data_IF_778887889915
#
_entry.id   IF_778887889915
#
_cell.length_a   1.000
_cell.length_b   1.000
_cell.length_c   1.000
_cell.angle_alpha   90.00
_cell.angle_beta   90.00
_cell.angle_gamma   90.00
#
_symmetry.space_group_name_H-M   'P 1'
#
loop_
_entity.id
_entity.type
_entity.pdbx_description
1 polymer ?
#
# COMPACT_ATOMS: atom_id res chain seq x y z
N UNK A 1 -12.44 -36.54 -13.97
CA UNK A 1 -11.74 -35.42 -14.03
C UNK A 1 -13.45 -34.35 -14.13
N UNK A 2 -14.73 -34.20 -12.83
CA UNK A 2 -15.46 -33.98 -12.57
C UNK A 2 -15.68 -33.18 -10.91
N UNK A 3 -14.63 -33.64 -10.59
CA UNK A 3 -14.63 -32.86 -9.07
C UNK A 3 -13.75 -31.83 -9.50
N UNK A 4 -12.94 -31.08 -10.14
CA UNK A 4 -11.93 -30.16 -10.02
C UNK A 4 -12.30 -29.01 -10.45
N UNK A 5 -13.87 -28.90 -11.77
CA UNK A 5 -14.46 -28.25 -11.62
C UNK A 5 -15.54 -27.16 -10.78
N UNK A 6 -16.04 -27.89 -9.83
CA UNK A 6 -16.84 -27.47 -8.84
C UNK A 6 -16.08 -27.06 -7.91
N UNK A 7 -15.00 -27.07 -7.57
CA UNK A 7 -13.89 -26.06 -6.66
C UNK A 7 -13.89 -25.17 -6.92
N UNK A 8 -13.03 -24.97 -8.69
CA UNK A 8 -12.55 -23.21 -8.63
C UNK A 8 -13.70 -22.52 -8.78
N UNK A 9 -15.05 -22.71 -8.83
CA UNK A 9 -15.98 -21.76 -9.12
C UNK A 9 -16.69 -22.09 -7.25
N UNK A 10 -16.44 -22.70 -6.72
CA UNK A 10 -16.75 -22.94 -5.26
C UNK A 10 -15.80 -21.42 -4.53
N UNK A 11 -14.29 -21.41 -5.38
CA UNK A 11 -13.24 -20.88 -5.10
C UNK A 11 -13.44 -19.17 -5.05
N UNK A 12 -13.95 -19.06 -6.40
CA UNK A 12 -14.34 -18.15 -6.74
C UNK A 12 -15.43 -17.13 -6.22
N UNK A 13 -16.28 -18.00 -5.89
CA UNK A 13 -17.37 -17.48 -4.89
C UNK A 13 -17.30 -17.34 -3.84
N UNK A 14 -16.20 -18.26 -2.87
CA UNK A 14 -15.42 -17.42 -1.75
C UNK A 14 -14.51 -16.24 -1.77
N UNK A 15 -14.02 -15.66 -2.73
CA UNK A 15 -13.33 -14.51 -2.76
C UNK A 15 -14.29 -13.40 -2.77
N UNK A 16 -15.21 -13.56 -3.33
CA UNK A 16 -16.22 -12.19 -3.51
C UNK A 16 -17.13 -11.90 -1.96
N UNK A 17 -17.26 -13.15 -1.00
CA UNK A 17 -17.56 -13.15 0.06
C UNK A 17 -16.43 -12.31 1.04
N UNK A 18 -15.10 -12.07 1.25
CA UNK A 18 -14.28 -10.79 1.76
C UNK A 18 -13.87 -9.87 1.24
N UNK A 19 -15.06 -9.52 0.39
CA UNK A 19 -15.11 -7.74 0.01
C UNK A 19 -16.00 -7.28 0.24
N UNK A 20 -16.70 -7.50 1.43
CA UNK A 20 -18.21 -7.09 1.60
C UNK A 20 -17.74 -6.42 3.44
N UNK A 21 -17.08 -4.88 3.51
CA UNK A 21 -17.41 -4.78 4.92
C UNK A 21 -18.62 -3.82 4.91
N UNK A 22 -19.06 -3.79 6.43
CA UNK A 22 -20.50 -3.74 6.85
C UNK A 22 -19.99 -1.87 7.46
N UNK A 23 -21.03 -1.52 6.43
CA UNK A 23 -22.30 -0.42 7.06
C UNK A 23 -23.23 0.34 6.09
N UNK A 24 -23.97 0.57 5.81
CA UNK A 24 -24.97 1.81 5.08
C UNK A 24 -25.14 2.74 6.41
N UNK A 25 -24.21 4.15 6.05
CA UNK A 25 -24.73 4.94 6.45
C UNK A 25 -25.97 6.47 5.49
N UNK A 26 -26.84 6.91 6.81
CA UNK A 26 -28.19 7.72 6.30
C UNK A 26 -28.23 8.30 4.91
N UNK A 27 -28.80 8.57 4.05
CA UNK A 27 -29.03 8.77 2.64
C UNK A 27 -28.94 10.46 3.23
N UNK A 28 -29.12 11.21 4.22
CA UNK A 28 -29.21 12.44 3.94
C UNK A 28 -28.10 13.57 4.72
N UNK A 29 -27.03 13.38 4.34
CA UNK A 29 -25.68 13.93 4.13
C UNK A 29 -24.91 13.74 3.05
N UNK A 30 -25.07 14.75 2.12
CA UNK A 30 -23.65 14.85 1.13
C UNK A 30 -22.46 15.13 1.97
N UNK A 31 -21.89 15.11 2.71
CA UNK A 31 -20.21 15.51 2.45
C UNK A 31 -19.47 14.84 2.12
N UNK A 32 -18.72 15.62 0.77
CA UNK A 32 -18.69 15.28 -0.54
C UNK A 32 -17.22 14.80 -0.23
N UNK A 33 -16.29 14.80 0.92
CA UNK A 33 -15.05 14.48 0.94
C UNK A 33 -15.00 13.01 1.38
N UNK A 34 -15.75 11.95 1.78
CA UNK A 34 -16.11 10.80 2.65
C UNK A 34 -15.75 9.76 1.16
N UNK A 35 -16.00 10.30 -0.27
CA UNK A 35 -16.30 8.96 -1.64
C UNK A 35 -14.92 8.84 -1.96
N UNK A 36 -13.66 10.36 -1.86
CA UNK A 36 -12.62 10.50 -2.17
C UNK A 36 -11.66 9.38 -1.45
N UNK A 37 -12.19 9.37 0.07
CA UNK A 37 -11.44 8.60 1.01
C UNK A 37 -11.80 7.04 0.78
N UNK A 38 -13.49 6.72 0.34
CA UNK A 38 -13.48 5.40 0.22
C UNK A 38 -12.47 4.47 -1.19
N UNK A 39 -12.72 5.43 -1.87
CA UNK A 39 -11.95 5.37 -3.04
C UNK A 39 -10.32 4.80 -2.77
N UNK A 40 -9.77 5.82 -1.61
CA UNK A 40 -8.36 5.24 -1.53
C UNK A 40 -8.63 4.20 -0.13
N UNK A 41 -9.73 4.20 0.20
CA UNK A 41 -9.52 3.05 1.11
C UNK A 41 -9.86 1.23 0.03
N UNK A 42 -10.04 1.27 -1.01
CA UNK A 42 -10.14 0.62 -2.03
C UNK A 42 -8.82 0.32 -2.39
N UNK A 43 -7.91 1.41 -2.53
CA UNK A 43 -6.61 1.21 -3.08
C UNK A 43 -5.80 0.58 -1.80
N UNK A 44 -6.42 0.72 -0.75
CA UNK A 44 -6.01 0.28 0.56
C UNK A 44 -6.14 -1.00 0.28
N UNK A 45 -7.23 -1.94 -0.16
CA UNK A 45 -7.31 -3.26 -0.48
C UNK A 45 -5.87 -4.09 -1.19
N UNK A 46 -5.61 -3.36 -2.38
CA UNK A 46 -4.39 -2.86 -3.14
C UNK A 46 -3.09 -3.45 -2.12
N UNK A 47 -3.08 -2.98 -0.92
CA UNK A 47 -1.98 -2.47 0.19
C UNK A 47 -2.22 -3.29 1.09
N UNK A 48 -3.43 -3.88 1.18
CA UNK A 48 -3.46 -5.41 1.94
C UNK A 48 -2.28 -6.30 0.98
N UNK A 49 -2.17 -6.36 -0.16
CA UNK A 49 -1.31 -7.23 -1.24
C UNK A 49 0.03 -6.81 -0.54
N UNK A 50 0.31 -5.19 -0.38
CA UNK A 50 1.78 -4.86 0.47
C UNK A 50 1.67 -5.47 1.74
N UNK A 51 0.50 -5.55 2.84
CA UNK A 51 0.75 -6.58 4.07
C UNK A 51 1.73 -7.81 3.90
N UNK A 52 1.83 -8.45 3.02
CA UNK A 52 3.09 -9.32 2.36
C UNK A 52 4.25 -8.29 3.05
N UNK A 53 4.99 -7.20 2.54
CA UNK A 53 5.65 -6.61 2.64
C UNK A 53 5.74 -5.74 4.05
N UNK A 54 4.47 -5.67 4.65
CA UNK A 54 4.34 -5.24 6.28
C UNK A 54 4.49 -6.36 7.12
N UNK A 55 3.79 -7.87 6.86
CA UNK A 55 4.67 -8.76 7.40
C UNK A 55 5.98 -9.05 7.67
N UNK A 56 6.67 -8.72 6.28
CA UNK A 56 8.32 -9.03 6.53
C UNK A 56 8.67 -7.85 6.99
N UNK A 57 7.98 -6.53 6.94
CA UNK A 57 8.68 -5.39 8.00
C UNK A 57 8.40 -5.87 9.23
N UNK A 58 7.30 -6.89 9.48
CA UNK A 58 7.12 -7.13 11.35
C UNK A 58 8.02 -8.20 11.28
N UNK A 59 8.40 -8.88 10.38
CA UNK A 59 9.67 -9.85 10.42
C UNK A 59 10.76 -9.31 10.65
N UNK A 60 11.16 -8.13 9.58
CA UNK A 60 12.32 -6.96 9.64
C UNK A 60 12.38 -6.04 10.42
N UNK A 61 11.86 -5.72 11.47
CA UNK A 61 11.37 -4.97 12.80
C UNK A 61 11.79 -5.72 13.61
N UNK A 62 12.82 -6.68 13.76
CA UNK A 62 13.12 -7.24 14.89
C UNK A 62 12.98 -6.32 16.40
N UNK A 63 13.08 -7.82 17.42
CA UNK A 63 12.04 -6.94 18.00
C UNK A 63 12.72 -5.82 18.99
N UNK A 64 11.38 -4.99 19.30
CA UNK A 64 11.98 -3.75 19.72
C UNK A 64 13.21 -2.95 19.52
N UNK A 65 12.91 -1.82 18.50
CA UNK A 65 13.79 -0.33 17.69
C UNK A 65 13.12 0.51 18.24
N UNK A 66 11.96 0.19 19.09
CA UNK A 66 11.05 2.01 19.35
C UNK A 66 12.16 2.19 20.69
N UNK A 67 13.03 3.05 20.54
CA UNK A 67 13.71 4.34 21.71
C UNK A 67 12.01 5.25 20.97
N UNK A 68 11.25 5.79 21.95
CA UNK A 68 10.84 6.85 22.10
C UNK A 68 11.91 7.71 22.72
N UNK A 69 12.46 8.43 22.03
CA UNK A 69 12.97 9.76 22.32
C UNK A 69 11.75 10.89 22.30
N UNK A 70 11.11 10.11 23.28
CA UNK A 70 9.45 11.00 23.95
C UNK A 70 8.99 11.32 22.70
N UNK A 71 8.61 10.40 21.94
CA UNK A 71 7.94 10.73 20.25
C UNK A 71 7.07 11.72 20.17
N UNK A 72 8.02 12.39 19.73
CA UNK A 72 6.48 13.32 19.28
C UNK A 72 5.85 13.30 18.44
N UNK A 73 4.47 13.39 18.45
CA UNK A 73 3.37 12.66 17.32
C UNK A 73 3.66 13.53 16.38
N UNK A 74 4.42 13.56 15.57
CA UNK A 74 4.65 13.98 13.71
C UNK A 74 3.68 13.92 13.25
N UNK A 75 2.59 13.08 13.48
CA UNK A 75 1.26 13.13 12.68
C UNK A 75 -0.04 14.03 12.83
N UNK A 76 1.04 14.81 14.24
CA UNK A 76 0.13 15.83 15.06
C UNK A 76 1.03 17.25 15.06
N UNK A 77 1.11 17.79 13.33
CA UNK A 77 1.99 19.16 13.53
C UNK A 77 2.03 20.37 14.60
N UNK A 78 0.81 20.43 15.14
CA UNK A 78 1.02 21.03 16.34
C UNK A 78 1.20 20.73 17.77
N UNK A 79 1.15 19.84 17.62
CA UNK A 79 2.33 18.77 19.06
C UNK A 79 3.62 18.85 18.85
N UNK A 80 3.83 18.74 17.56
CA UNK A 80 5.69 18.95 17.13
C UNK A 80 6.04 20.22 17.13
N UNK A 81 4.90 20.86 16.72
CA UNK A 81 5.22 22.79 16.83
C UNK A 81 5.55 23.14 18.34
N UNK A 82 4.28 22.56 19.02
CA UNK A 82 4.81 23.00 20.89
C UNK A 82 5.91 21.97 21.27
N UNK A 83 6.51 21.31 21.19
CA UNK A 83 7.38 20.56 21.88
C UNK A 83 8.45 21.07 20.98
N UNK A 84 8.52 21.71 19.76
CA UNK A 84 9.80 22.10 18.97
C UNK A 84 10.14 23.55 20.17
N UNK A 85 8.93 24.08 20.21
CA UNK A 85 9.20 25.64 20.45
C UNK A 85 9.52 25.91 22.57
N UNK A 86 9.52 24.71 23.23
CA UNK A 86 9.40 24.24 24.51
C UNK A 86 11.56 24.24 24.24
N UNK A 87 11.67 23.28 23.35
CA UNK A 87 13.05 22.82 23.57
C UNK A 87 13.79 24.23 23.10
N UNK A 88 13.82 24.60 22.09
CA UNK A 88 13.95 25.83 21.43
C UNK A 88 14.60 27.30 22.45
N UNK A 89 13.28 27.03 22.95
CA UNK A 89 13.27 28.06 24.11
C UNK A 89 14.52 27.68 25.33
N UNK A 90 14.03 26.65 25.94
CA UNK A 90 15.13 25.80 26.79
C UNK A 90 16.80 26.00 26.70
N UNK A 91 16.58 25.75 24.92
CA UNK A 91 18.48 25.74 24.39
C UNK A 91 18.73 27.18 24.55
N UNK A 92 18.02 28.30 24.08
CA UNK A 92 18.60 29.37 23.96
C UNK A 92 18.65 30.12 25.59
N UNK A 93 17.76 29.77 26.37
CA UNK A 93 18.08 29.99 27.95
C UNK A 93 19.21 29.33 28.48
N UNK A 94 20.11 28.41 28.12
CA UNK A 94 21.23 27.54 28.67
C UNK A 94 22.33 28.62 27.92
N UNK A 95 22.28 28.78 27.01
CA UNK A 95 22.88 29.69 25.44
C UNK A 95 23.35 30.78 26.17
N UNK A 96 22.20 31.50 26.52
CA UNK A 96 21.99 33.16 27.04
C UNK A 96 22.80 32.87 28.34
N UNK A 97 22.62 31.91 29.62
CA UNK A 97 23.33 31.71 30.51
C UNK A 97 25.24 31.59 30.68
N UNK A 98 25.12 30.92 29.66
CA UNK A 98 26.42 30.49 29.45
C UNK A 98 27.37 31.56 28.28
N UNK A 99 26.72 32.64 27.63
CA UNK A 99 27.06 33.77 27.27
C UNK A 99 27.66 34.48 28.28
N UNK A 100 26.54 34.73 29.30
CA UNK A 100 26.45 35.75 30.60
C UNK A 100 27.91 35.41 31.21
N UNK A 101 27.86 33.85 31.34
CA UNK A 101 28.86 33.97 32.40
C UNK A 101 30.66 33.74 31.57
N UNK A 102 30.23 33.24 30.23
CA UNK A 102 31.77 33.43 29.50
C UNK A 102 32.10 34.33 29.26
N UNK A 103 31.46 35.72 29.59
CA UNK A 103 31.68 37.05 29.22
C UNK A 103 31.91 37.76 28.10
N UNK A 104 30.32 37.39 26.85
CA UNK A 104 30.39 37.43 25.72
C UNK A 104 31.76 37.07 24.72
N UNK A 105 32.89 36.01 25.32
CA UNK A 105 33.89 35.81 23.94
C UNK A 105 32.95 34.98 23.47
N UNK A 106 32.96 35.47 22.08
CA UNK A 106 32.29 35.19 20.98
C UNK A 106 31.92 33.48 20.98
N UNK A 107 30.78 32.48 20.91
CA UNK A 107 30.63 31.17 20.34
C UNK A 107 31.60 30.70 19.42
N UNK A 108 32.28 29.64 20.24
CA UNK A 108 33.75 29.16 19.22
C UNK A 108 32.60 28.31 18.11
N UNK A 109 33.03 28.05 16.61
CA UNK A 109 32.36 27.20 16.12
C UNK A 109 32.01 26.00 16.45
N UNK A 110 31.24 25.19 16.40
CA UNK A 110 30.08 23.62 17.05
C UNK A 110 30.52 23.90 18.53
N UNK A 111 29.27 25.19 19.14
CA UNK A 111 29.14 24.82 20.44
C UNK A 111 27.90 23.97 20.80
N UNK A 112 28.49 22.80 21.85
CA UNK A 112 27.53 22.15 22.75
C UNK A 112 26.22 23.37 23.16
N UNK A 113 24.82 22.99 22.62
CA UNK A 113 23.99 23.72 23.38
C UNK A 113 22.86 23.46 24.43
N UNK A 114 22.96 21.64 24.19
CA UNK A 114 22.00 21.31 25.43
C UNK A 114 22.93 19.86 24.95
N UNK A 115 22.55 19.19 26.39
CA UNK A 115 22.89 17.99 27.16
C UNK A 115 21.86 17.17 27.74
N UNK A 116 21.49 15.86 27.47
CA UNK A 116 20.62 15.04 28.44
C UNK A 116 21.47 14.04 28.49
N UNK A 117 21.55 13.19 29.86
CA UNK A 117 21.42 11.86 29.71
C UNK A 117 20.26 11.35 30.62
N UNK A 118 19.66 10.41 30.00
CA UNK A 118 18.37 9.43 30.75
C UNK A 118 19.07 8.31 31.25
N UNK A 119 18.83 7.61 32.03
CA UNK A 119 18.94 6.00 33.03
C UNK A 119 17.80 5.43 32.55
N UNK A 120 18.21 4.61 31.75
CA UNK A 120 16.82 3.44 31.65
C UNK A 120 17.26 2.74 32.27
N UNK A 121 16.47 2.01 33.56
CA UNK A 121 17.06 0.99 34.09
C UNK A 121 16.30 -0.50 33.73
N UNK A 122 15.36 -0.01 34.04
CA UNK A 122 13.76 -1.14 32.77
C UNK A 122 14.22 -1.60 31.58
N UNK A 123 15.09 -1.09 30.77
CA UNK A 123 15.12 -1.18 29.03
C UNK A 123 16.71 -1.35 29.58
N UNK A 124 17.53 -1.45 30.23
CA UNK A 124 18.74 -2.03 30.60
C UNK A 124 20.12 -1.01 29.79
N UNK A 125 19.30 0.30 29.43
CA UNK A 125 20.18 1.27 28.69
C UNK A 125 20.32 2.45 29.25
N UNK A 126 21.34 3.17 29.00
CA UNK A 126 21.85 4.75 29.49
C UNK A 126 21.84 5.53 27.60
N UNK A 127 20.31 6.37 27.85
CA UNK A 127 20.84 7.19 26.76
C UNK A 127 21.45 8.61 27.11
N UNK A 128 22.21 9.00 25.86
CA UNK A 128 22.73 10.40 25.74
C UNK A 128 22.17 11.35 24.78
N UNK A 129 21.34 12.66 24.64
CA UNK A 129 21.44 13.13 23.42
C UNK A 129 22.20 14.69 23.56
N UNK A 130 22.35 14.79 22.52
CA UNK A 130 23.06 16.27 22.74
C UNK A 130 22.88 17.42 21.50
N UNK A 131 23.04 17.84 21.16
CA UNK A 131 22.56 19.13 19.98
C UNK A 131 24.26 20.56 20.36
N UNK A 132 24.44 20.87 18.99
CA UNK A 132 25.67 21.16 18.82
C UNK A 132 24.99 22.18 17.67
N UNK A 133 25.45 23.42 17.61
CA UNK A 133 25.03 24.43 16.69
C UNK A 133 26.51 25.42 16.22
N UNK A 134 26.49 25.62 14.97
CA UNK A 134 27.67 26.96 14.85
C UNK A 134 26.85 27.95 14.17
N UNK A 135 26.63 29.17 15.28
CA UNK A 135 26.10 30.69 14.53
C UNK A 135 26.56 31.20 13.74
N UNK A 136 27.97 31.05 13.12
CA UNK A 136 28.80 31.83 11.91
C UNK A 136 28.39 30.95 10.67
N UNK A 137 27.92 29.50 10.83
CA UNK A 137 27.57 28.49 9.27
C UNK A 137 26.14 28.46 9.22
N UNK A 138 25.49 28.10 10.45
CA UNK A 138 24.25 27.60 10.30
C UNK A 138 23.97 26.25 10.67
N UNK A 139 25.11 25.51 10.76
CA UNK A 139 25.32 24.28 10.90
C UNK A 139 24.92 23.67 12.24
N UNK A 140 23.65 22.62 12.37
CA UNK A 140 23.40 22.00 14.14
C UNK A 140 23.71 19.97 13.64
N UNK A 141 24.25 19.80 15.01
CA UNK A 141 24.45 18.63 14.87
C UNK A 141 23.78 18.02 15.91
N UNK A 142 22.85 16.94 15.72
CA UNK A 142 21.85 16.23 17.20
C UNK A 142 22.52 15.03 17.34
N UNK A 143 22.89 14.37 18.44
CA UNK A 143 23.68 13.05 18.04
C UNK A 143 23.02 12.56 20.12
N UNK A 144 22.53 11.34 19.43
CA UNK A 144 22.08 10.12 20.21
C UNK A 144 22.93 9.05 20.52
N UNK A 145 22.80 8.96 21.51
CA UNK A 145 23.86 7.59 21.59
C UNK A 145 23.51 6.80 22.69
N UNK A 146 23.49 5.41 23.06
CA UNK A 146 22.55 4.51 23.90
C UNK A 146 23.99 3.42 23.90
N UNK A 147 23.84 3.08 24.99
CA UNK A 147 24.90 2.19 25.84
C UNK A 147 24.29 1.41 27.08
N UNK A 148 24.44 -0.02 27.29
CA UNK A 148 24.50 -0.76 28.41
C UNK A 148 24.84 0.20 29.50
N UNK A 149 23.64 -0.04 30.37
CA UNK A 149 23.63 0.85 31.37
C UNK A 149 24.81 0.80 32.71
N UNK A 150 25.93 -0.69 32.09
CA UNK A 150 26.65 -1.16 32.67
C UNK A 150 28.08 -1.25 32.27
N UNK A 151 28.15 -0.57 31.08
CA UNK A 151 29.07 -0.84 29.91
C UNK A 151 29.31 0.14 29.46
N UNK A 152 30.95 0.73 29.34
CA UNK A 152 31.46 2.73 29.05
C UNK A 152 32.22 2.46 27.44
N UNK A 153 32.09 1.04 27.08
CA UNK A 153 33.02 0.93 26.13
C UNK A 153 32.24 1.60 24.46
N UNK A 154 32.93 2.85 23.82
CA UNK A 154 31.72 3.51 22.46
C UNK A 154 31.99 2.57 21.59
N UNK A 155 32.85 1.39 21.47
CA UNK A 155 32.55 0.89 19.81
C UNK A 155 31.38 -0.42 19.91
N UNK A 156 30.46 -0.93 21.15
CA UNK A 156 29.62 -1.42 20.78
C UNK A 156 28.25 -1.05 21.07
N UNK A 157 28.02 -0.02 20.49
CA UNK A 157 26.37 1.23 20.64
C UNK A 157 25.70 1.41 19.91
N UNK A 158 24.47 1.94 19.86
CA UNK A 158 23.86 2.37 19.10
C UNK A 158 23.54 3.97 19.08
N UNK A 159 23.87 4.49 17.73
CA UNK A 159 23.79 5.76 17.82
C UNK A 159 22.78 6.19 16.63
N UNK A 160 22.84 7.57 16.71
CA UNK A 160 22.34 8.25 15.60
C UNK A 160 22.68 9.45 15.86
N UNK A 161 22.85 10.10 14.74
CA UNK A 161 23.52 11.67 14.35
C UNK A 161 23.20 12.05 12.83
N UNK A 162 22.52 13.10 13.04
CA UNK A 162 21.69 14.08 12.46
C UNK A 162 22.61 15.35 12.01
N UNK A 163 22.82 15.96 11.08
CA UNK A 163 23.59 17.03 10.57
C UNK A 163 22.44 17.77 9.68
N UNK A 164 22.01 18.70 10.24
CA UNK A 164 21.65 19.93 9.65
C UNK A 164 22.29 21.34 8.79
N UNK A 165 21.92 21.40 7.78
CA UNK A 165 22.01 23.04 7.45
C UNK A 165 21.19 23.37 7.09
N UNK A 166 21.37 24.85 7.81
CA UNK A 166 19.76 26.08 8.38
C UNK A 166 20.16 27.41 7.38
N UNK A 167 19.71 28.14 6.89
CA UNK A 167 20.31 29.28 5.83
C UNK A 167 19.52 30.69 6.84
N UNK A 168 19.88 30.22 7.99
CA UNK A 168 19.13 31.35 9.09
C UNK A 168 19.85 30.79 10.93
N UNK A 169 19.04 32.45 11.32
CA UNK A 169 19.79 31.96 13.32
C UNK A 169 18.81 31.41 13.80
N UNK A 170 19.20 30.46 15.20
CA UNK A 170 17.87 29.84 16.28
C UNK A 170 16.87 31.11 16.86
N UNK A 171 17.80 32.33 16.65
CA UNK A 171 16.83 33.23 16.74
C UNK A 171 15.45 34.15 16.55
N UNK A 172 15.83 33.40 15.27
CA UNK A 172 14.69 34.51 14.19
C UNK A 172 13.82 33.44 13.33
N UNK A 173 12.12 33.17 13.82
CA UNK A 173 11.50 32.42 13.64
C UNK A 173 11.17 32.18 11.88
N UNK A 174 11.57 33.44 11.78
CA UNK A 174 10.53 34.03 10.24
C UNK A 174 11.80 33.95 9.37
N UNK A 175 13.17 33.13 9.71
CA UNK A 175 13.99 32.88 8.37
C UNK A 175 14.42 31.19 8.83
N UNK A 176 13.66 30.67 9.64
CA UNK A 176 13.98 29.08 9.52
C UNK A 176 13.71 28.24 8.55
N UNK A 177 15.02 28.33 7.58
CA UNK A 177 14.79 27.61 6.01
C UNK A 177 15.68 26.50 6.32
N UNK A 178 15.50 24.99 6.30
CA UNK A 178 15.66 23.71 6.13
C UNK A 178 16.66 23.59 5.17
N UNK A 179 18.35 23.81 5.12
CA UNK A 179 18.82 23.70 3.25
C UNK A 179 19.13 21.93 3.23
N UNK A 180 19.41 21.30 3.82
CA UNK A 180 19.59 19.89 3.94
C UNK A 180 19.90 19.22 5.66
N UNK A 181 19.64 18.05 5.52
CA UNK A 181 19.90 17.06 6.41
C UNK A 181 20.62 16.04 5.88
N UNK A 182 21.23 16.02 6.81
CA UNK A 182 21.84 14.27 6.81
C UNK A 182 22.01 13.19 8.06
N UNK A 183 21.20 12.19 8.21
CA UNK A 183 21.59 11.10 9.23
C UNK A 183 22.18 10.16 9.19
N UNK A 184 23.05 9.64 9.76
CA UNK A 184 23.88 8.62 10.20
C UNK A 184 23.46 7.67 11.52
N UNK A 185 22.77 6.43 11.17
CA UNK A 185 22.61 5.64 12.38
C UNK A 185 23.15 4.34 12.09
N UNK A 186 23.78 4.18 13.60
CA UNK A 186 24.87 2.81 13.67
C UNK A 186 24.26 1.89 14.33
N UNK A 187 24.30 0.60 14.52
CA UNK A 187 24.03 -0.34 15.00
C UNK A 187 24.87 -0.87 15.39
N UNK A 188 24.73 -1.60 17.13
CA UNK A 188 25.30 -2.37 17.59
C UNK A 188 26.12 -3.70 17.07
N UNK A 189 27.06 -4.95 17.40
CA UNK A 189 27.40 -5.65 16.56
C UNK A 189 25.90 -6.72 16.99
N UNK A 190 25.43 -7.54 15.99
CA UNK A 190 24.72 -8.61 16.34
C UNK A 190 23.34 -8.07 15.57
N UNK A 191 22.94 -6.66 15.21
CA UNK A 191 22.03 -6.04 14.84
C UNK A 191 21.68 -6.77 13.78
N UNK A 192 20.06 -6.33 13.47
CA UNK A 192 19.95 -7.08 11.59
C UNK A 192 20.24 -6.07 10.52
N UNK A 193 20.78 -4.46 11.17
CA UNK A 193 21.16 -4.21 10.17
C UNK A 193 22.50 -3.43 10.78
N UNK A 194 23.50 -2.93 9.95
CA UNK A 194 24.91 -2.42 10.18
C UNK A 194 24.69 -1.17 10.43
N UNK A 195 24.00 -0.42 9.29
CA UNK A 195 24.22 1.12 9.25
C UNK A 195 23.05 1.46 8.48
N UNK A 196 22.75 2.49 8.59
CA UNK A 196 21.74 3.40 7.90
C UNK A 196 22.21 4.98 7.79
N UNK A 197 22.08 5.16 6.22
CA UNK A 197 22.74 6.72 5.88
C UNK A 197 21.66 7.50 5.36
N UNK A 198 20.76 8.62 5.44
CA UNK A 198 19.93 9.11 5.03
C UNK A 198 20.36 10.73 4.82
N UNK A 199 19.90 11.01 3.63
CA UNK A 199 19.89 12.77 3.08
C UNK A 199 18.93 13.32 2.62
N UNK A 200 18.48 14.64 2.82
CA UNK A 200 17.37 15.38 2.30
C UNK A 200 18.00 16.44 2.25
N UNK A 201 17.76 16.92 0.58
CA UNK A 201 18.50 18.39 0.06
C UNK A 201 16.90 19.18 -0.16
N UNK A 202 17.07 20.34 0.11
CA UNK A 202 15.79 21.04 -0.54
C UNK A 202 16.61 21.86 -1.30
N UNK A 203 16.31 22.40 -2.20
CA UNK A 203 16.32 23.11 -3.22
C UNK A 203 16.10 25.13 -2.30
N UNK A 204 16.41 26.20 -2.11
CA UNK A 204 16.67 27.36 -1.50
C UNK A 204 14.88 27.80 -2.10
N UNK A 205 14.37 28.04 -0.72
CA UNK A 205 12.25 27.90 -0.79
C UNK A 205 12.44 29.80 -0.09
N UNK A 206 11.17 30.20 -0.21
CA UNK A 206 11.17 31.53 0.76
C UNK A 206 10.24 30.90 2.41
N UNK A 207 10.81 31.81 3.09
CA UNK A 207 10.11 31.27 4.84
C UNK A 207 8.80 31.33 4.22
N UNK A 208 7.94 30.50 5.04
CA UNK A 208 6.13 30.29 4.40
C UNK A 208 5.74 30.26 3.01
N UNK A 209 6.68 29.69 2.09
CA UNK A 209 6.34 28.86 1.19
C UNK A 209 6.39 27.64 0.86
N UNK A 210 5.97 26.58 -0.07
CA UNK A 210 6.49 25.19 0.30
C UNK A 210 7.51 25.07 -1.00
N UNK A 211 9.09 24.22 -0.83
CA UNK A 211 9.51 24.07 -1.36
C UNK A 211 9.33 23.58 -3.06
N UNK A 212 9.67 24.11 -3.68
CA UNK A 212 9.71 23.63 -4.70
C UNK A 212 10.42 22.17 -5.51
N UNK A 213 11.22 22.01 -4.89
CA UNK A 213 12.55 20.45 -4.99
C UNK A 213 12.87 20.29 -3.93
N UNK A 214 12.80 19.07 -3.89
CA UNK A 214 13.63 18.58 -2.69
C UNK A 214 14.33 16.86 -3.30
N UNK A 215 15.36 16.56 -2.96
CA UNK A 215 15.80 14.97 -3.13
C UNK A 215 16.32 14.47 -1.91
N UNK A 216 15.54 13.40 -1.62
CA UNK A 216 15.98 12.20 -0.96
C UNK A 216 16.70 11.60 -1.09
N UNK A 217 18.07 10.51 -0.44
CA UNK A 217 18.38 9.36 -0.61
C UNK A 217 18.63 8.53 1.16
N UNK A 218 18.58 7.17 0.83
CA UNK A 218 18.86 6.63 2.13
C UNK A 218 19.24 5.13 1.58
N UNK A 219 20.22 4.65 2.26
CA UNK A 219 20.94 3.63 2.19
C UNK A 219 21.01 3.13 3.45
N UNK A 220 20.75 1.69 3.41
CA UNK A 220 20.72 0.97 4.69
C UNK A 220 21.98 -0.43 4.49
N UNK A 221 22.49 -0.49 5.22
CA UNK A 221 24.15 -1.49 4.91
C UNK A 221 22.98 -2.65 6.12
N UNK A 222 23.22 -3.87 5.37
CA UNK A 222 23.10 -5.37 6.34
C UNK A 222 24.50 -6.04 6.20
N UNK A 223 24.47 -6.59 7.62
CA UNK A 223 25.53 -7.52 7.71
C UNK A 223 26.10 -8.57 6.44
N UNK A 224 27.38 -9.27 6.32
CA UNK A 224 27.60 -9.98 5.53
C UNK A 224 27.05 -11.24 5.43
N UNK A 225 26.48 -11.68 6.62
CA UNK A 225 25.65 -12.87 6.78
C UNK A 225 24.36 -12.93 6.10
N UNK A 226 23.86 -11.70 5.91
CA UNK A 226 22.38 -11.47 5.27
C UNK A 226 22.50 -11.92 3.68
N UNK A 227 21.33 -12.39 3.54
CA UNK A 227 20.63 -11.98 2.26
C UNK A 227 21.15 -10.90 1.42
N UNK A 228 20.22 -9.35 1.93
CA UNK A 228 20.45 -8.66 1.34
C UNK A 228 21.82 -7.89 2.14
N UNK A 229 22.61 -7.76 1.29
CA UNK A 229 24.07 -6.22 1.65
C UNK A 229 23.48 -5.01 1.53
N UNK A 230 22.65 -4.40 0.75
CA UNK A 230 22.63 -3.54 0.93
C UNK A 230 21.41 -3.06 0.46
N UNK A 231 20.21 -1.80 0.92
CA UNK A 231 18.84 -0.99 0.26
C UNK A 231 18.83 0.07 -0.26
N UNK A 232 19.21 0.98 -1.36
CA UNK A 232 19.48 2.47 -1.67
C UNK A 232 18.06 2.93 -2.20
N UNK A 233 17.35 3.58 -1.13
CA UNK A 233 16.17 4.26 -1.61
C UNK A 233 16.07 5.88 -1.69
N UNK A 234 15.64 6.32 -3.09
CA UNK A 234 16.24 7.76 -3.66
C UNK A 234 14.95 8.33 -4.43
N UNK A 235 14.43 9.62 -3.32
CA UNK A 235 12.72 10.37 -3.75
C UNK A 235 13.44 11.91 -4.24
N UNK A 236 12.72 12.25 -5.44
CA UNK A 236 13.27 13.43 -5.67
C UNK A 236 11.52 14.06 -6.27
N UNK A 237 11.25 15.32 -6.22
CA UNK A 237 10.52 16.11 -7.22
C UNK A 237 11.24 17.12 -7.31
N UNK A 238 10.52 17.81 -8.62
CA UNK A 238 10.94 19.38 -8.88
C UNK A 238 9.83 19.73 -10.08
N UNK A 239 9.17 20.67 -9.67
CA UNK A 239 8.13 21.22 -9.98
C UNK A 239 6.87 20.62 -10.58
N UNK A 240 5.95 20.07 -9.56
CA UNK A 240 5.04 18.80 -10.28
C UNK A 240 5.68 17.64 -10.75
N UNK A 241 6.85 17.48 -10.93
CA UNK A 241 7.42 16.25 -11.66
C UNK A 241 8.23 15.39 -10.09
N UNK A 242 8.19 14.32 -10.35
CA UNK A 242 8.81 13.23 -9.30
C UNK A 242 9.36 11.72 -9.35
N UNK A 243 10.50 11.61 -8.84
CA UNK A 243 10.69 10.18 -8.93
C UNK A 243 10.44 9.06 -7.33
N UNK A 244 10.49 8.17 -7.68
CA UNK A 244 11.06 7.02 -6.81
C UNK A 244 12.05 5.51 -7.22
N UNK A 245 12.74 6.05 -6.11
CA UNK A 245 13.72 4.72 -6.76
C UNK A 245 14.19 3.93 -5.65
N UNK A 246 14.38 2.39 -6.01
CA UNK A 246 14.40 1.77 -5.29
C UNK A 246 16.22 0.52 -5.32
N UNK A 247 16.99 0.47 -5.11
CA UNK A 247 18.01 -0.45 -5.41
C UNK A 247 18.22 -1.46 -4.59
N UNK A 248 18.06 -2.78 -4.19
CA UNK A 248 18.47 -3.93 -3.51
C UNK A 248 20.00 -4.50 -3.72
N UNK A 249 20.73 -4.60 -3.35
CA UNK A 249 22.21 -5.62 -3.75
C UNK A 249 21.95 -6.32 -2.61
N UNK A 250 22.32 -7.77 -3.25
CA UNK A 250 22.34 -9.11 -2.71
C UNK A 250 23.42 -9.42 -2.18
N UNK A 251 23.74 -10.30 -1.22
CA UNK A 251 25.33 -10.98 -0.73
C UNK A 251 25.64 -11.76 -2.14
N UNK A 252 25.21 -12.71 -2.99
CA UNK A 252 25.59 -12.89 -4.20
C UNK A 252 25.69 -12.50 -5.63
N UNK A 253 25.70 -11.49 -5.12
CA UNK A 253 26.10 -10.49 -6.36
C UNK A 253 24.74 -9.97 -7.31
N UNK A 254 23.93 -10.62 -6.85
CA UNK A 254 22.82 -9.78 -7.71
C UNK A 254 21.83 -8.92 -7.25
N UNK A 255 20.99 -7.94 -8.22
CA UNK A 255 20.52 -7.16 -7.77
C UNK A 255 19.10 -7.29 -8.34
N UNK A 256 18.63 -6.03 -7.79
CA UNK A 256 17.16 -5.08 -8.19
C UNK A 256 16.92 -4.06 -8.35
N UNK A 257 15.91 -3.77 -9.14
CA UNK A 257 15.72 -1.90 -9.08
C UNK A 257 14.61 -2.31 -9.30
N UNK A 258 13.87 -0.67 -8.59
CA UNK A 258 12.40 -0.37 -9.05
C UNK A 258 12.60 1.25 -8.82
N UNK A 259 11.66 1.75 -9.96
CA UNK A 259 11.61 3.10 -10.43
C UNK A 259 10.56 3.69 -10.63
N UNK A 260 9.85 4.74 -10.18
CA UNK A 260 8.29 5.70 -10.34
C UNK A 260 8.69 6.83 -11.13
N UNK A 261 8.69 7.23 -11.95
CA UNK A 261 8.63 8.73 -11.93
C UNK A 261 6.99 9.11 -12.44
N UNK A 262 7.19 10.83 -11.97
CA UNK A 262 6.11 11.19 -11.94
C UNK A 262 5.87 12.64 -12.71
N UNK A 263 5.17 13.19 -13.41
CA UNK A 263 5.10 14.17 -14.53
C UNK A 263 4.31 15.25 -13.64
N UNK A 264 4.45 16.58 -14.13
CA UNK A 264 3.66 17.61 -13.42
C UNK A 264 1.69 17.40 -14.86
N UNK A 265 1.78 16.73 -15.20
CA UNK A 265 0.67 16.41 -15.82
C UNK A 265 -0.41 15.21 -15.05
N UNK A 266 -0.14 14.45 -14.41
CA UNK A 266 -0.54 13.41 -14.09
C UNK A 266 -0.31 12.35 -14.65
N UNK A 267 0.61 12.00 -15.34
CA UNK A 267 1.12 11.28 -16.07
C UNK A 267 2.23 10.19 -15.45
N UNK A 268 3.08 9.49 -15.62
CA UNK A 268 3.75 8.94 -15.34
C UNK A 268 4.37 7.53 -15.85
N UNK A 269 5.63 7.20 -15.79
CA UNK A 269 5.95 5.58 -15.59
C UNK A 269 6.86 4.62 -14.29
N UNK A 270 6.55 3.34 -14.62
CA UNK A 270 7.29 2.81 -13.83
C UNK A 270 8.00 1.58 -14.29
N UNK A 271 9.43 1.35 -13.68
CA UNK A 271 10.34 0.45 -14.36
C UNK A 271 10.88 -0.74 -12.89
N UNK A 272 10.59 -1.94 -13.22
CA UNK A 272 11.25 -2.64 -11.72
C UNK A 272 12.36 -3.81 -13.09
N UNK A 273 13.44 -4.12 -12.22
CA UNK A 273 13.89 -5.21 -12.82
C UNK A 273 14.36 -6.33 -11.59
N UNK A 274 13.73 -7.39 -11.71
CA UNK A 274 13.96 -8.31 -10.26
C UNK A 274 15.43 -9.32 -10.39
N UNK A 275 15.07 -9.91 -9.00
CA UNK A 275 16.70 -10.62 -9.33
C UNK A 275 16.71 -11.78 -10.06
N UNK A 276 15.70 -12.42 -10.71
CA UNK A 276 15.57 -13.18 -11.73
C UNK A 276 15.40 -13.14 -13.07
N UNK A 277 15.78 -12.09 -13.29
CA UNK A 277 15.32 -11.58 -15.00
C UNK A 277 13.85 -11.14 -15.36
N UNK A 278 12.96 -11.03 -14.23
CA UNK A 278 11.49 -10.44 -13.99
C UNK A 278 11.82 -9.18 -14.55
N UNK A 279 11.41 -8.40 -15.60
CA UNK A 279 10.87 -6.92 -15.43
C UNK A 279 9.84 -6.83 -15.50
N UNK A 280 9.62 -5.64 -15.12
CA UNK A 280 8.16 -4.84 -14.69
C UNK A 280 7.89 -3.61 -15.72
N UNK A 281 7.49 -2.84 -16.52
CA UNK A 281 7.78 -1.64 -16.71
C UNK A 281 6.44 -1.23 -17.31
N UNK A 282 5.93 0.08 -17.34
CA UNK A 282 4.47 0.40 -17.69
C UNK A 282 4.64 1.73 -18.16
N UNK A 283 3.30 2.49 -17.98
CA UNK A 283 3.02 3.84 -17.93
C UNK A 283 1.69 3.92 -16.86
N UNK A 284 1.25 5.44 -16.46
CA UNK A 284 0.43 5.85 -15.71
C UNK A 284 -0.36 6.95 -15.82
N UNK A 285 -1.41 6.90 -15.71
CA UNK A 285 -2.12 8.14 -15.92
C UNK A 285 -3.06 8.96 -15.38
N UNK A 286 -2.76 9.86 -14.38
CA UNK A 286 -3.86 9.86 -12.63
C UNK A 286 -5.61 11.00 -13.26
N UNK A 287 -6.58 9.99 -12.46
CA UNK A 287 -7.73 10.51 -12.43
C UNK A 287 -8.20 11.53 -11.61
N UNK A 288 -6.93 12.06 -11.12
CA UNK A 288 -6.82 13.56 -9.93
C UNK A 288 -7.38 14.96 -10.92
N UNK A 289 -6.72 15.08 -11.66
CA UNK A 289 -7.02 15.89 -12.53
C UNK A 289 -8.44 16.58 -13.88
N UNK A 290 -8.52 15.54 -14.50
CA UNK A 290 -9.27 15.05 -15.09
C UNK A 290 -10.64 14.28 -15.21
N UNK A 291 -10.17 13.54 -14.11
CA UNK A 291 -11.40 12.47 -14.24
C UNK A 291 -11.20 11.08 -14.90
N UNK A 292 -10.03 11.36 -15.38
CA UNK A 292 -9.82 10.07 -16.47
C UNK A 292 -8.30 9.31 -15.59
N UNK A 293 -8.49 8.24 -15.66
CA UNK A 293 -7.18 7.51 -15.63
C UNK A 293 -6.92 5.97 -16.16
N UNK A 294 -5.23 6.44 -16.76
CA UNK A 294 -5.20 5.00 -17.23
C UNK A 294 -3.41 4.26 -17.30
N UNK A 295 -3.34 3.29 -17.49
CA UNK A 295 -2.60 2.24 -17.20
C UNK A 295 -1.72 1.63 -18.56
N UNK A 296 -0.23 1.24 -18.46
CA UNK A 296 -0.06 0.05 -19.28
C UNK A 296 0.98 -0.73 -18.67
N UNK A 297 0.88 -1.64 -18.15
CA UNK A 297 2.05 -2.91 -17.54
C UNK A 297 2.56 -3.98 -18.64
N UNK A 298 3.98 -4.20 -18.82
CA UNK A 298 4.25 -5.27 -19.65
C UNK A 298 4.98 -5.95 -18.27
N UNK A 299 4.74 -7.25 -17.96
CA UNK A 299 5.89 -7.88 -17.02
C UNK A 299 6.33 -9.22 -17.98
N UNK A 300 7.90 -9.33 -18.56
CA UNK A 300 8.49 -10.21 -19.30
C UNK A 300 9.26 -10.86 -18.32
N UNK A 301 9.29 -12.72 -18.37
CA UNK A 301 9.87 -13.55 -17.63
C UNK A 301 11.02 -13.76 -18.41
N UNK A 302 11.99 -14.46 -18.07
CA UNK A 302 13.17 -15.11 -18.35
C UNK A 302 12.82 -16.11 -19.14
N UNK A 303 13.87 -16.73 -19.53
CA UNK A 303 13.75 -17.75 -20.66
C UNK A 303 13.55 -19.12 -19.91
N UNK A 304 13.08 -20.02 -20.15
CA UNK A 304 12.45 -21.45 -19.62
C UNK A 304 11.85 -21.33 -18.43
N UNK A 305 11.07 -20.05 -18.28
CA UNK A 305 9.72 -20.12 -17.76
C UNK A 305 8.37 -20.41 -18.06
N UNK A 306 7.14 -20.71 -17.89
CA UNK A 306 6.15 -21.17 -18.20
C UNK A 306 5.58 -19.60 -19.44
N UNK A 307 5.96 -18.63 -18.68
CA UNK A 307 5.19 -17.60 -19.27
C UNK A 307 6.38 -16.76 -19.98
N UNK A 308 6.24 -15.92 -21.04
CA UNK A 308 7.10 -15.13 -21.62
C UNK A 308 6.50 -13.72 -21.00
N UNK A 309 5.48 -13.14 -21.34
CA UNK A 309 5.20 -12.21 -20.87
C UNK A 309 3.34 -12.31 -20.30
N UNK A 310 3.55 -10.95 -19.34
CA UNK A 310 2.26 -10.45 -19.07
C UNK A 310 2.04 -8.90 -19.64
N UNK A 311 0.84 -8.66 -20.90
CA UNK A 311 0.62 -7.84 -20.90
C UNK A 311 -0.56 -7.11 -20.20
N UNK A 312 -0.95 -5.82 -19.30
CA UNK A 312 -2.33 -5.53 -19.05
C UNK A 312 -2.14 -4.11 -19.66
N UNK A 313 -3.48 -3.35 -19.62
CA UNK A 313 -3.88 -2.13 -19.80
C UNK A 313 -5.00 -2.10 -19.62
N UNK A 314 -5.13 -0.67 -18.92
CA UNK A 314 -6.43 -0.11 -18.19
C UNK A 314 -7.10 0.86 -18.72
N UNK A 315 -8.52 1.72 -18.52
CA UNK A 315 -8.73 3.01 -19.14
C UNK A 315 -9.63 2.98 -18.35
N UNK A 316 -10.31 4.08 -17.21
CA UNK A 316 -10.83 4.31 -16.29
C UNK A 316 -11.63 5.83 -16.37
N UNK A 317 -12.68 6.02 -16.50
CA UNK A 317 -13.04 7.56 -16.19
C UNK A 317 -14.50 7.45 -15.52
N UNK A 318 -13.95 8.36 -14.61
CA UNK A 318 -14.75 9.19 -13.46
C UNK A 318 -15.86 10.24 -13.30
N UNK A 319 -17.01 10.09 -13.40
CA UNK A 319 -18.13 11.17 -13.91
C UNK A 319 -17.99 11.94 -12.25
N UNK A 320 -18.13 13.52 -12.73
CA UNK A 320 -17.67 14.55 -11.67
C UNK A 320 -19.09 14.61 -11.34
N UNK A 321 -20.19 14.37 -11.97
CA UNK A 321 -21.34 14.99 -11.42
C UNK A 321 -22.02 13.33 -10.80
N UNK A 322 -21.72 12.67 -10.45
CA UNK A 322 -22.52 11.40 -9.62
C UNK A 322 -21.63 10.23 -9.21
N UNK A 323 -20.01 10.58 -9.16
CA UNK A 323 -19.02 9.52 -9.26
C UNK A 323 -19.14 7.84 -9.42
N UNK A 324 -20.34 8.39 -11.33
CA UNK A 324 -19.79 7.06 -11.59
C UNK A 324 -19.03 6.59 -12.51
N UNK A 325 -18.33 4.84 -12.00
CA UNK A 325 -16.91 4.66 -12.61
C UNK A 325 -17.29 3.65 -14.31
N UNK A 326 -16.87 4.17 -15.36
CA UNK A 326 -16.73 3.75 -16.19
C UNK A 326 -15.57 2.80 -16.71
N UNK A 327 -15.15 2.05 -17.16
CA UNK A 327 -13.52 1.25 -17.30
C UNK A 327 -13.56 0.47 -18.24
N UNK A 328 -12.54 -0.03 -19.07
CA UNK A 328 -11.73 -1.14 -19.88
C UNK A 328 -10.74 -2.01 -18.76
N UNK A 329 -10.31 -2.89 -18.92
CA UNK A 329 -9.39 -3.46 -19.02
C UNK A 329 -8.87 -4.48 -19.39
N UNK A 330 -7.53 -4.76 -20.00
CA UNK A 330 -7.48 -6.06 -21.00
C UNK A 330 -6.33 -6.68 -20.36
N UNK A 331 -5.95 -7.78 -20.48
CA UNK A 331 -4.42 -8.30 -19.93
C UNK A 331 -4.43 -9.55 -21.68
N UNK A 332 -3.48 -9.49 -21.68
CA UNK A 332 -2.65 -10.70 -22.52
C UNK A 332 -1.63 -11.55 -21.77
N UNK A 333 -1.63 -12.64 -21.85
CA UNK A 333 -0.73 -13.88 -21.56
C UNK A 333 0.00 -14.33 -22.68
N UNK A 334 1.04 -14.07 -22.78
CA UNK A 334 1.85 -15.43 -23.70
C UNK A 334 2.41 -16.37 -22.87
N UNK A 335 2.47 -17.37 -23.49
CA UNK A 335 3.38 -18.76 -23.05
C UNK A 335 4.60 -19.13 -23.59
N UNK A 336 5.37 -19.41 -23.13
CA UNK A 336 6.53 -19.49 -23.72
C UNK A 336 6.48 -20.57 -25.15
N UNK A 337 5.28 -21.47 -25.33
CA UNK A 337 4.98 -22.50 -26.18
C UNK A 337 4.53 -21.34 -27.77
N UNK A 338 4.33 -20.20 -27.58
CA UNK A 338 3.46 -19.57 -28.21
C UNK A 338 1.85 -19.20 -27.63
N UNK A 339 1.21 -19.85 -27.30
CA UNK A 339 -0.12 -19.75 -26.76
C UNK A 339 -0.45 -18.29 -25.63
N UNK A 340 -1.37 -17.81 -26.76
CA UNK A 340 -1.90 -16.57 -26.02
C UNK A 340 -3.34 -16.58 -25.44
N UNK A 341 -2.87 -16.33 -23.92
CA UNK A 341 -4.30 -16.39 -23.52
C UNK A 341 -4.85 -14.39 -23.09
N UNK A 342 -6.14 -14.06 -23.43
CA UNK A 342 -6.30 -12.78 -23.28
C UNK A 342 -7.59 -12.85 -22.58
N UNK A 343 -8.10 -11.83 -21.91
CA UNK A 343 -9.01 -11.83 -21.23
C UNK A 343 -9.35 -9.88 -21.26
N UNK A 344 -10.94 -9.47 -21.54
CA UNK A 344 -11.12 -7.95 -21.24
C UNK A 344 -12.25 -7.96 -20.62
N UNK A 345 -12.45 -6.77 -19.58
CA UNK A 345 -13.19 -6.46 -18.38
C UNK A 345 -13.89 -5.37 -19.21
N UNK A 346 -14.71 -5.21 -19.20
CA UNK A 346 -15.62 -3.84 -19.13
C UNK A 346 -16.36 -3.49 -17.63
N UNK A 347 -16.32 -2.26 -16.83
CA UNK A 347 -17.03 -2.18 -15.67
C UNK A 347 -17.91 -0.96 -16.48
N UNK A 348 -18.90 -0.91 -15.73
CA UNK A 348 -20.10 0.37 -16.27
C UNK A 348 -21.09 0.32 -15.03
N UNK A 349 -20.90 1.45 -13.82
CA UNK A 349 -21.94 1.97 -13.44
C UNK A 349 -23.15 3.30 -13.61
N UNK A 350 -24.09 2.95 -12.94
CA UNK A 350 -25.25 3.95 -13.58
C UNK A 350 -26.09 3.62 -12.35
N UNK A 351 -26.88 5.25 -12.04
CA UNK A 351 -27.97 4.88 -11.54
C UNK A 351 -29.34 4.46 -12.04
N UNK A 352 -30.13 3.82 -11.31
CA UNK A 352 -31.46 3.12 -11.94
C UNK A 352 -32.39 3.59 -10.60
N UNK A 353 -33.36 3.86 -11.03
CA UNK A 353 -34.30 4.72 -9.98
C UNK A 353 -33.69 4.55 -8.90
N UNK A 354 -32.81 5.88 -8.56
CA UNK A 354 -31.80 6.24 -7.61
C UNK A 354 -31.01 4.88 -6.62
N UNK A 355 -31.14 3.81 -7.05
CA UNK A 355 -30.07 2.77 -6.52
C UNK A 355 -28.46 2.32 -7.73
N UNK A 356 -27.60 2.41 -6.77
CA UNK A 356 -26.30 1.93 -8.18
C UNK A 356 -26.46 0.78 -8.21
N UNK A 357 -25.85 0.68 -9.98
CA UNK A 357 -25.94 0.01 -10.30
C UNK A 357 -24.69 -0.91 -11.20
N UNK A 358 -23.84 -1.89 -10.93
CA UNK A 358 -22.35 -2.02 -11.70
C UNK A 358 -22.69 -2.92 -12.30
N UNK A 359 -22.05 -2.93 -13.69
CA UNK A 359 -22.12 -4.32 -14.37
C UNK A 359 -20.86 -4.68 -14.84
N UNK A 360 -20.50 -5.07 -14.70
CA UNK A 360 -19.28 -5.82 -15.49
C UNK A 360 -19.05 -7.32 -16.13
N UNK A 361 -18.83 -7.12 -17.49
CA UNK A 361 -18.36 -7.64 -18.67
C UNK A 361 -16.93 -8.23 -18.96
N UNK A 362 -17.43 -9.79 -19.05
CA UNK A 362 -15.68 -10.47 -19.19
C UNK A 362 -15.82 -11.50 -20.41
N UNK A 363 -14.80 -11.39 -21.48
CA UNK A 363 -14.59 -11.94 -22.45
C UNK A 363 -12.98 -12.58 -22.99
N UNK A 364 -13.16 -13.42 -23.18
CA UNK A 364 -11.45 -14.46 -23.09
C UNK A 364 -11.63 -14.75 -24.39
N UNK A 365 -10.41 -15.07 -24.74
CA UNK A 365 -10.06 -15.45 -26.13
C UNK A 365 -10.18 -16.62 -26.78
N UNK A 366 -10.18 -17.78 -25.45
CA UNK A 366 -10.82 -19.07 -25.93
C UNK A 366 -12.88 -18.98 -25.90
N UNK A 367 -13.70 -18.25 -25.73
CA UNK A 367 -14.51 -17.43 -26.66
C UNK A 367 -15.32 -17.60 -25.32
N UNK A 368 -15.19 -18.02 -24.20
CA UNK A 368 -15.64 -17.73 -23.27
C UNK A 368 -16.28 -16.27 -22.73
N UNK A 369 -17.65 -16.15 -22.05
CA UNK A 369 -17.38 -14.82 -21.83
C UNK A 369 -18.91 -14.57 -20.48
N UNK A 370 -19.17 -13.64 -19.98
CA UNK A 370 -20.23 -13.53 -19.30
C UNK A 370 -20.38 -12.31 -18.61
N UNK A 371 -21.10 -12.06 -17.83
CA UNK A 371 -21.64 -10.80 -17.51
C UNK A 371 -21.99 -10.61 -16.27
N UNK A 372 -21.49 -9.69 -15.00
CA UNK A 372 -22.16 -9.57 -13.40
C UNK A 372 -22.64 -8.49 -13.55
N UNK A 373 -24.19 -8.61 -12.83
CA UNK A 373 -24.49 -7.24 -12.44
C UNK A 373 -24.64 -6.92 -11.40
N UNK A 374 -24.62 -5.98 -10.42
CA UNK A 374 -24.94 -5.81 -9.10
C UNK A 374 -25.84 -4.50 -8.76
N UNK A 375 -26.79 -5.20 -8.04
CA UNK A 375 -27.50 -3.51 -7.60
C UNK A 375 -28.11 -3.56 -6.27
N UNK A 376 -27.36 -2.04 -5.99
CA UNK A 376 -27.40 -2.06 -4.58
C UNK A 376 -28.91 -1.04 -4.32
N UNK A 377 -29.49 -1.20 -3.09
CA UNK A 377 -31.06 -0.77 -2.41
C UNK A 377 -30.71 -0.33 -0.97
N UNK A 378 -31.72 0.13 -0.87
CA UNK A 378 -32.16 0.38 0.94
C UNK A 378 -32.11 -1.35 1.39
N UNK A 379 -32.53 -2.45 1.12
CA UNK A 379 -33.05 -3.36 1.42
C UNK A 379 -31.76 -4.71 0.98
N UNK A 380 -30.53 -3.78 0.72
CA UNK A 380 -28.97 -4.70 0.27
C UNK A 380 -28.61 -4.85 -0.62
N UNK A 381 -28.38 -6.15 -0.89
CA UNK A 381 -27.53 -6.01 -2.41
C UNK A 381 -28.01 -7.02 -3.29
N UNK A 382 -28.79 -7.04 -5.01
CA UNK A 382 -29.02 -7.97 -5.83
C UNK A 382 -27.97 -8.61 -6.44
N UNK A 383 -27.16 -9.27 -6.51
CA UNK A 383 -26.21 -10.04 -7.94
C UNK A 383 -26.96 -10.47 -8.68
N UNK A 384 -26.53 -10.74 -10.16
CA UNK A 384 -26.66 -11.48 -10.95
C UNK A 384 -25.82 -11.56 -12.23
N UNK A 385 -25.57 -13.06 -12.12
CA UNK A 385 -24.55 -13.33 -13.11
C UNK A 385 -25.20 -14.02 -14.25
N UNK A 386 -24.66 -14.27 -15.33
CA UNK A 386 -23.99 -14.92 -16.83
C UNK A 386 -23.13 -15.68 -17.01
N UNK A 387 -22.74 -16.78 -17.06
CA UNK A 387 -21.61 -17.66 -18.38
C UNK A 387 -21.57 -18.17 -18.48
N UNK A 388 -20.90 -18.06 -20.35
CA UNK A 388 -20.47 -19.18 -21.03
C UNK A 388 -19.21 -19.37 -21.23
N UNK A 389 -19.09 -21.13 -21.09
CA UNK A 389 -18.04 -21.81 -21.09
C UNK A 389 -17.58 -21.81 -22.30
N UNK A 390 -16.14 -21.76 -22.67
CA UNK A 390 -15.82 -22.15 -23.62
C UNK A 390 -16.15 -23.65 -24.66
N UNK A 391 -16.55 -24.59 -24.16
CA UNK A 391 -17.30 -25.76 -24.53
C UNK A 391 -18.59 -25.20 -24.82
N UNK A 392 -19.54 -24.14 -24.43
CA UNK A 392 -20.51 -23.96 -24.58
C UNK A 392 -21.69 -23.97 -23.20
N UNK A 393 -21.00 -24.39 -22.00
CA UNK A 393 -22.08 -24.70 -21.18
C UNK A 393 -22.16 -23.10 -20.67
N UNK A 394 -23.92 -23.06 -20.30
CA UNK A 394 -24.10 -21.83 -19.99
C UNK A 394 -24.96 -22.11 -18.52
N UNK A 395 -24.56 -20.85 -17.71
CA UNK A 395 -24.36 -20.82 -16.31
C UNK A 395 -24.87 -19.29 -16.20
N UNK A 396 -26.17 -19.10 -14.82
CA UNK A 396 -26.53 -18.39 -14.36
C UNK A 396 -26.43 -18.24 -12.62
N UNK A 397 -26.12 -17.21 -12.25
CA UNK A 397 -26.27 -17.13 -10.76
C UNK A 397 -26.63 -16.25 -10.25
N UNK A 398 -27.75 -16.15 -9.45
CA UNK A 398 -28.01 -14.96 -8.07
C UNK A 398 -27.89 -15.04 -6.89
N UNK A 399 -27.39 -13.60 -6.33
CA UNK A 399 -26.94 -13.66 -5.06
C UNK A 399 -28.44 -12.48 -4.56
N UNK A 400 -29.17 -12.41 -3.66
CA UNK A 400 -29.61 -11.28 -2.68
C UNK A 400 -28.55 -11.19 -1.07
N UNK A 401 -27.85 -10.43 -0.96
CA UNK A 401 -27.50 -9.83 0.09
C UNK A 401 -28.06 -9.02 0.93
N UNK A 402 -28.25 -9.16 1.80
CA UNK A 402 -29.29 -8.92 2.97
C UNK A 402 -28.49 -8.04 4.09
N UNK A 403 -29.19 -6.16 4.56
CA UNK A 403 -28.22 -5.89 5.81
C UNK A 403 -27.95 -6.69 6.54
N UNK A 404 -28.40 -7.61 7.43
CA UNK A 404 -27.97 -8.47 8.32
C UNK A 404 -26.82 -8.79 8.46
N UNK A 405 -26.06 -9.18 6.82
CA UNK A 405 -24.81 -9.74 6.77
C UNK A 405 -25.22 -11.40 6.19
N UNK A 406 -26.69 -11.90 6.13
CA UNK A 406 -27.25 -12.55 5.46
C UNK A 406 -27.01 -12.78 4.04
N UNK A 407 -27.06 -14.33 3.41
CA UNK A 407 -27.23 -13.80 1.76
C UNK A 407 -27.60 -15.34 1.53
N UNK A 408 -28.80 -15.06 0.41
CA UNK A 408 -29.71 -16.06 -0.98
C UNK A 408 -28.66 -16.15 -1.98
N UNK A 409 -28.25 -16.86 -2.60
CA UNK A 409 -27.27 -17.59 -3.61
C UNK A 409 -28.00 -18.78 -4.66
N UNK A 410 -28.42 -18.12 -5.88
CA UNK A 410 -28.96 -19.64 -6.55
C UNK A 410 -27.84 -19.74 -7.62
N UNK A 411 -27.68 -20.79 -8.45
CA UNK A 411 -27.21 -20.57 -9.46
C UNK A 411 -28.01 -21.94 -10.31
N UNK A 412 -27.46 -22.20 -11.43
CA UNK A 412 -28.67 -22.65 -12.67
C UNK A 412 -27.49 -23.20 -14.15
N UNK A 413 -27.33 -24.23 -13.89
CA UNK A 413 -26.28 -25.16 -15.14
C UNK A 413 -27.27 -25.31 -15.98
N UNK A 414 -26.78 -24.89 -17.45
CA UNK A 414 -27.57 -25.17 -18.85
C UNK A 414 -26.45 -26.09 -19.82
N UNK A 415 -26.89 -26.90 -20.29
CA UNK A 415 -26.02 -27.49 -21.62
C UNK A 415 -25.23 -26.69 -22.67
N UNK A 416 -26.67 -25.73 -22.82
CA UNK A 416 -25.99 -24.61 -23.55
C UNK A 416 -27.54 -23.27 -23.09
N UNK A 417 -27.08 -22.28 -23.54
CA UNK A 417 -28.12 -20.82 -23.99
C UNK A 417 -29.32 -20.71 -24.92
N UNK A 418 -28.95 -21.91 -25.53
CA UNK A 418 -30.18 -22.17 -26.70
C UNK A 418 -31.10 -23.22 -25.56
N UNK A 419 -30.35 -24.31 -24.90
CA UNK A 419 -31.46 -24.99 -23.84
C UNK A 419 -32.07 -24.23 -22.99
N UNK A 420 -31.13 -23.08 -22.20
CA UNK A 420 -31.74 -22.05 -21.22
C UNK A 420 -33.18 -21.40 -22.37
N UNK A 421 -32.21 -20.79 -23.34
CA UNK A 421 -34.11 -19.94 -24.28
C UNK A 421 -35.27 -21.21 -24.63
N UNK A 422 -34.60 -22.12 -25.22
CA UNK A 422 -35.89 -22.83 -25.20
C UNK A 422 -36.67 -23.35 -23.78
N UNK A 423 -36.55 -23.14 -22.78
CA UNK A 423 -36.80 -23.50 -21.50
C UNK A 423 -36.65 -25.33 -21.45
N UNK A 424 -35.57 -25.96 -21.44
CA UNK A 424 -34.84 -26.85 -20.90
C UNK A 424 -34.80 -27.14 -19.88
N UNK A 425 -34.69 -28.27 -18.75
CA UNK A 425 -34.85 -28.27 -17.61
C UNK A 425 -32.75 -28.02 -17.32
N UNK A 426 -32.09 -27.64 -16.21
CA UNK A 426 -30.97 -27.48 -15.71
C UNK A 426 -30.62 -28.48 -15.70
N UNK A 427 -28.95 -28.79 -16.06
CA UNK A 427 -28.07 -30.21 -16.06
C UNK A 427 -27.67 -30.22 -14.58
N UNK A 428 -27.64 -28.57 -14.00
CA UNK A 428 -27.56 -28.72 -12.48
C UNK A 428 -28.34 -27.41 -12.02
N UNK A 429 -28.43 -26.97 -10.69
CA UNK A 429 -28.72 -26.43 -9.64
C UNK A 429 -28.47 -26.28 -8.61
N UNK A 430 -28.23 -25.35 -7.75
CA UNK A 430 -28.22 -24.91 -6.50
C UNK A 430 -29.31 -23.49 -5.78
N UNK A 431 -29.20 -24.15 -4.67
CA UNK A 431 -29.59 -23.06 -3.70
C UNK A 431 -29.10 -22.80 -2.44
N UNK A 432 -28.43 -21.65 -1.98
CA UNK A 432 -27.80 -21.95 -0.55
C UNK A 432 -28.09 -20.57 0.12
N UNK A 433 -28.69 -20.63 1.33
CA UNK A 433 -29.16 -19.71 2.85
C UNK A 433 -27.86 -19.38 3.68
N UNK A 434 -27.45 -18.19 3.43
CA UNK A 434 -26.03 -18.06 4.22
C UNK A 434 -27.05 -17.20 5.45
N UNK A 435 -26.38 -17.35 6.86
CA UNK A 435 -26.49 -16.38 8.00
C UNK A 435 -25.66 -15.53 7.91
N UNK A 436 -25.73 -14.69 9.01
CA UNK A 436 -24.83 -13.26 8.85
C UNK A 436 -23.42 -13.95 9.81
N UNK A 437 -23.27 -14.93 10.15
CA UNK A 437 -21.99 -15.73 10.80
C UNK A 437 -21.24 -16.60 9.72
N UNK A 438 -21.62 -16.38 8.41
CA UNK A 438 -21.06 -17.24 7.23
C UNK A 438 -21.46 -18.74 7.44
N UNK A 439 -22.23 -19.43 8.49
CA UNK A 439 -22.83 -20.19 8.17
C UNK A 439 -24.15 -20.64 7.30
N UNK A 440 -24.59 -21.75 6.81
CA UNK A 440 -25.72 -21.70 5.74
C UNK A 440 -26.48 -23.02 5.67
N UNK A 441 -27.46 -23.46 5.33
CA UNK A 441 -28.00 -24.51 4.21
C UNK A 441 -28.60 -24.21 2.79
N UNK A 442 -28.01 -25.30 2.26
CA UNK A 442 -28.88 -25.29 1.21
C UNK A 442 -29.08 -26.60 0.17
N UNK A 443 -29.35 -26.67 -0.66
CA UNK A 443 -29.61 -28.15 -1.63
C UNK A 443 -28.74 -27.76 -2.89
N UNK A 444 -28.22 -28.66 -3.59
CA UNK A 444 -27.67 -29.30 -5.09
C UNK A 444 -28.63 -29.20 -5.35
N UNK A 445 -28.79 -29.89 -6.76
CA UNK A 445 -29.30 -30.72 -7.64
C UNK A 445 -28.82 -31.34 -8.99
N UNK A 446 -28.53 -32.53 -9.52
CA UNK A 446 -28.11 -32.79 -10.56
C UNK A 446 -28.05 -33.91 -11.51
N UNK A 447 -27.76 -34.96 -12.11
CA UNK A 447 -28.30 -35.70 -12.69
C UNK A 447 -28.28 -37.08 -11.73
N UNK A 448 -28.02 -36.86 -10.60
CA UNK A 448 -27.45 -38.46 -9.75
C UNK A 448 -28.63 -38.14 -8.27
N UNK A 449 -28.92 -36.86 -8.36
CA UNK A 449 -30.34 -36.68 -7.20
C UNK A 449 -30.06 -35.03 -6.33
N UNK A 450 -30.49 -34.87 -5.67
CA UNK A 450 -30.45 -33.85 -4.52
C UNK A 450 -30.00 -33.70 -3.52
N UNK A 451 -28.75 -33.13 -3.15
CA UNK A 451 -27.88 -33.05 -1.94
C UNK A 451 -28.27 -32.07 -1.25
N UNK A 452 -28.94 -32.55 0.36
CA UNK A 452 -28.57 -31.04 1.48
C UNK A 452 -26.95 -31.10 1.65
N UNK A 453 -26.72 -29.18 1.34
CA UNK A 453 -25.80 -29.26 1.84
C UNK A 453 -25.86 -28.24 3.67
N UNK A 454 -24.93 -28.20 4.58
CA UNK A 454 -25.06 -27.35 5.69
C UNK A 454 -23.48 -27.16 5.79
N UNK A 455 -23.37 -25.70 5.78
CA UNK A 455 -22.12 -24.95 5.98
C UNK A 455 -22.08 -24.53 7.35
N UNK A 456 -21.16 -24.90 8.04
CA UNK A 456 -21.20 -24.23 9.30
C UNK A 456 -20.21 -23.06 9.69
N UNK A 457 -20.00 -22.31 10.65
CA UNK A 457 -19.97 -20.97 10.60
C UNK A 457 -18.05 -21.02 10.58
N UNK A 458 -17.32 -22.09 10.99
CA UNK A 458 -15.67 -22.24 10.73
C UNK A 458 -15.52 -22.50 9.25
N UNK A 459 -16.46 -22.84 8.81
CA UNK A 459 -15.84 -23.58 7.05
C UNK A 459 -16.19 -24.83 6.91
N UNK A 460 -16.37 -25.77 7.59
CA UNK A 460 -17.08 -27.12 7.38
C UNK A 460 -18.04 -27.29 6.95
N UNK A 461 -17.97 -28.58 6.29
CA UNK A 461 -19.02 -28.79 5.40
C UNK A 461 -19.77 -29.78 5.71
N UNK A 462 -21.19 -30.08 5.74
CA UNK A 462 -21.77 -31.60 5.41
C UNK A 462 -22.43 -31.98 4.34
N UNK A 463 -22.58 -32.78 3.63
CA UNK A 463 -23.47 -32.95 2.36
C UNK A 463 -23.96 -34.67 2.65
N UNK A 464 -25.31 -34.98 2.78
CA UNK A 464 -26.36 -36.00 2.46
C UNK A 464 -27.36 -35.70 1.26
N UNK A 465 -27.45 -37.18 0.34
CA UNK A 465 -28.04 -37.41 -0.30
C UNK A 465 -29.39 -38.19 -0.03
#
# INVERSE_FOLDING_TARGET
>A
MKTTRLFVLFSFVLTAFFACEKVPTDPTQVEDNQTLEKATEQNVALFNTLSSISQIENMMSGPAANIEIGEVDVTNPQTAKAFSEVTKSSALAQLRNDLLKNGGARTLSDSLIWEVTVQRPVLGYTERTRVYYDYATGKAIVENVKFDYRDRHWLELDSARVYADLAGTLEDDTDDIIESLYELKQYKAGHFIQKEISSVEIDPYTPGMDPTSARATSETFYPSDRFISKKTEQASFDNGNGSLSKDIDYSDGTKSHEQITFNSDGTGTFDEQRRFGITISGTFDSAEEDGYGSFTKLTTFPDGGLFQFVYETGEFSMSMQDSTLHGAYEKEVKLQNGTVLSESITIDESYVNGYKKTVVAVTKNDGSFGTVMIQENDGGSHVSGVWTEADGIYILSEADYYPDGSARVEFKVYASEDAYNNGDAPIASGLYNFNPDSSGTGTATDANGTYDITLNADGSQTITN
#
